data_IF_187642775195
#
_entry.id   IF_187642775195
#
_cell.length_a   1.000
_cell.length_b   1.000
_cell.length_c   1.000
_cell.angle_alpha   90.00
_cell.angle_beta   90.00
_cell.angle_gamma   90.00
#
_symmetry.space_group_name_H-M   'P 1'
#
loop_
_entity.id
_entity.type
_entity.pdbx_description
1 polymer ?
#
# COMPACT_ATOMS: atom_id res chain seq x y z
N UNK A 1 -18.88 3.15 10.75
CA UNK A 1 -17.72 2.23 9.29
C UNK A 1 -18.51 2.24 8.14
N UNK A 2 -19.45 1.70 8.17
CA UNK A 2 -19.91 0.54 6.26
C UNK A 2 -20.30 2.75 5.62
N UNK A 3 -20.49 3.67 5.93
CA UNK A 3 -20.62 4.67 5.13
C UNK A 3 -18.78 4.90 4.48
N UNK A 4 -18.10 5.15 5.47
CA UNK A 4 -16.81 5.22 5.65
C UNK A 4 -15.99 3.99 4.45
N UNK A 5 -16.68 3.07 4.56
CA UNK A 5 -16.07 1.60 3.41
C UNK A 5 -16.45 1.92 2.22
N UNK A 6 -17.50 2.47 1.88
CA UNK A 6 -18.55 2.53 0.30
C UNK A 6 -17.71 3.00 -0.66
N UNK A 7 -16.71 3.62 -0.23
CA UNK A 7 -15.55 3.55 -1.30
C UNK A 7 -14.14 3.08 -1.52
N UNK A 8 -13.89 1.99 -0.51
CA UNK A 8 -12.80 1.16 -0.48
C UNK A 8 -13.15 0.24 -1.30
N UNK A 9 -11.49 -0.30 -1.84
CA UNK A 9 -11.45 -0.97 -2.98
C UNK A 9 -10.24 -1.60 -3.00
N UNK A 10 -10.16 -3.23 -3.14
CA UNK A 10 -8.94 -3.71 -3.68
C UNK A 10 -8.46 -3.76 -5.04
N UNK A 11 -7.37 -3.08 -5.56
CA UNK A 11 -7.03 -3.45 -6.60
C UNK A 11 -6.75 -4.13 -7.20
N UNK A 12 -6.66 -5.65 -6.47
CA UNK A 12 -6.53 -7.12 -7.07
C UNK A 12 -7.93 -7.37 -6.11
N UNK A 13 -8.90 -7.70 -7.06
CA UNK A 13 -10.25 -7.88 -6.37
C UNK A 13 -10.31 -8.97 -5.77
N UNK A 14 -10.37 -9.10 -4.70
CA UNK A 14 -11.19 -10.35 -3.44
C UNK A 14 -9.66 -10.50 -2.52
N UNK A 15 -8.47 -9.28 -2.69
CA UNK A 15 -6.88 -9.93 -2.38
C UNK A 15 -7.07 -8.95 -0.71
N UNK A 16 -7.89 -7.86 -0.79
CA UNK A 16 -7.61 -7.11 0.80
C UNK A 16 -9.27 -6.96 0.85
N UNK A 17 -9.67 -6.78 2.14
CA UNK A 17 -11.14 -6.73 2.69
C UNK A 17 -11.46 -5.21 2.26
N UNK A 18 -12.66 -4.87 1.56
CA UNK A 18 -13.06 -3.64 1.06
C UNK A 18 -13.82 -2.57 2.02
N UNK A 19 -13.09 -2.62 3.42
CA UNK A 19 -13.77 -1.96 4.20
C UNK A 19 -12.34 -0.90 4.67
N UNK A 20 -13.38 0.30 5.42
CA UNK A 20 -12.32 1.25 5.63
C UNK A 20 -10.71 1.23 6.66
N UNK A 21 -11.57 0.57 7.69
CA UNK A 21 -10.68 -0.01 8.49
C UNK A 21 -10.45 -1.45 9.34
N UNK A 22 -9.96 -2.16 9.51
CA UNK A 22 -9.53 -3.51 10.35
C UNK A 22 -8.79 -3.73 11.08
N UNK A 23 -9.07 -4.07 12.41
CA UNK A 23 -8.16 -4.22 14.00
C UNK A 23 -7.26 -5.30 13.86
N UNK A 24 -6.84 -6.30 12.26
CA UNK A 24 -5.59 -6.90 12.09
C UNK A 24 -5.28 -6.22 10.92
N UNK A 25 -4.96 -5.15 10.78
CA UNK A 25 -4.23 -4.26 10.05
C UNK A 25 -2.99 -3.53 10.45
N UNK A 26 -2.18 -4.32 10.88
CA UNK A 26 -1.11 -3.40 11.58
C UNK A 26 -0.08 -2.85 10.99
N UNK A 27 -0.30 -0.98 10.96
CA UNK A 27 0.81 -0.26 10.77
C UNK A 27 2.32 -0.76 11.05
N UNK A 28 3.42 -0.46 10.44
CA UNK A 28 4.53 -0.03 10.82
C UNK A 28 5.25 1.00 10.03
N UNK A 29 4.25 1.54 8.85
CA UNK A 29 4.90 3.22 8.13
C UNK A 29 3.31 3.90 8.28
N UNK A 30 4.15 5.40 8.30
CA UNK A 30 2.72 6.60 8.08
C UNK A 30 3.41 7.57 7.16
N UNK A 31 2.67 8.43 7.00
CA UNK A 31 2.60 9.48 6.25
C UNK A 31 2.27 10.72 6.98
N UNK A 32 1.58 10.74 8.19
CA UNK A 32 1.74 11.58 8.88
C UNK A 32 0.11 12.50 8.78
N UNK A 33 -0.47 12.14 7.92
CA UNK A 33 -1.50 12.39 7.03
C UNK A 33 -2.95 11.50 7.45
N UNK A 34 -2.73 10.26 8.04
CA UNK A 34 -3.75 9.14 8.34
C UNK A 34 -3.60 8.12 7.63
N UNK A 35 -2.27 7.91 6.57
CA UNK A 35 -2.32 7.16 5.62
C UNK A 35 -0.72 6.03 5.96
N UNK A 36 -1.18 4.67 5.36
CA UNK A 36 -0.14 4.04 6.59
C UNK A 36 0.20 2.99 5.42
N UNK A 37 1.51 2.00 5.87
CA UNK A 37 1.83 0.99 5.08
C UNK A 37 1.72 0.31 6.48
N UNK A 38 1.23 -1.04 5.90
CA UNK A 38 0.53 -2.73 6.93
C UNK A 38 0.85 -3.69 6.38
N UNK A 39 0.91 -4.56 7.61
CA UNK A 39 0.71 -5.58 7.29
C UNK A 39 -0.55 -6.35 7.49
N UNK A 40 -1.33 -7.35 6.57
CA UNK A 40 -2.40 -7.49 6.61
C UNK A 40 -2.79 -8.57 6.85
N UNK A 41 -3.37 -8.81 8.55
CA UNK A 41 -3.27 -10.51 8.95
C UNK A 41 -4.60 -11.32 8.75
N UNK A 42 -5.70 -10.12 7.91
CA UNK A 42 -7.10 -10.62 8.11
C UNK A 42 -7.19 -10.09 6.03
N UNK A 43 -6.54 -10.76 4.97
CA UNK A 43 -6.81 -10.60 3.95
C UNK A 43 -8.68 -11.30 3.46
N UNK A 44 -8.89 -10.89 2.31
CA UNK A 44 -10.01 -11.59 2.06
C UNK A 44 -9.59 -12.78 0.69
N UNK A 45 -10.32 -13.46 0.74
CA UNK A 45 -10.31 -15.12 -0.01
C UNK A 45 -9.22 -15.06 -0.95
N UNK A 46 -8.53 -14.20 -1.95
CA UNK A 46 -7.40 -13.93 -2.59
C UNK A 46 -6.28 -13.89 -2.07
N UNK A 47 -6.22 -13.04 -1.21
CA UNK A 47 -5.17 -12.19 -0.53
C UNK A 47 -4.61 -13.46 0.63
N UNK A 48 -2.85 -13.40 0.93
CA UNK A 48 -1.85 -13.69 1.93
C UNK A 48 -1.82 -13.54 3.03
N UNK A 49 -2.16 -14.00 4.07
CA UNK A 49 -2.05 -13.44 5.47
C UNK A 49 -0.57 -13.16 5.42
N UNK A 50 -0.14 -11.93 6.13
CA UNK A 50 1.05 -11.25 5.75
C UNK A 50 1.82 -10.17 5.23
N UNK A 51 1.07 -10.37 3.60
CA UNK A 51 0.98 -9.70 2.84
C UNK A 51 0.94 -7.89 2.99
N UNK A 52 1.72 -7.04 2.25
CA UNK A 52 1.93 -5.74 2.70
C UNK A 52 0.78 -5.16 1.91
N UNK A 53 0.35 -4.02 2.75
CA UNK A 53 -0.72 -3.17 1.66
C UNK A 53 -0.71 -1.84 2.74
N UNK A 54 -0.75 -1.32 1.87
CA UNK A 54 -1.49 0.31 2.13
C UNK A 54 -3.06 0.92 2.40
N UNK A 55 -3.07 1.21 3.34
CA UNK A 55 -4.85 1.79 4.01
C UNK A 55 -4.38 3.47 4.92
N UNK A 56 -5.76 3.86 5.01
CA UNK A 56 -5.72 4.70 5.90
C UNK A 56 -6.54 5.60 5.46
N UNK A 57 -6.53 7.04 5.75
CA UNK A 57 -7.47 8.31 5.51
C UNK A 57 -8.20 8.34 4.34
N UNK A 58 -7.22 8.47 3.56
CA UNK A 58 -7.22 8.60 1.54
C UNK A 58 -6.82 7.96 0.94
N UNK A 59 -6.63 6.43 1.60
CA UNK A 59 -5.92 5.13 0.70
C UNK A 59 -7.65 4.02 0.50
N UNK A 60 -8.35 4.65 -0.83
CA UNK A 60 -9.84 4.43 -0.86
C UNK A 60 -9.01 2.97 -1.49
N UNK A 61 -8.13 3.43 -2.46
CA UNK A 61 -7.83 1.85 -3.61
C UNK A 61 -6.38 1.60 -2.81
N UNK A 62 -6.72 0.15 -2.35
CA UNK A 62 -5.51 -0.81 -1.80
C UNK A 62 -5.26 -1.75 -3.02
N UNK A 63 -3.51 -1.23 -2.73
CA UNK A 63 -2.72 -2.71 -3.59
C UNK A 63 -1.87 -3.89 -2.44
N UNK A 64 -1.91 -5.00 -3.26
CA UNK A 64 -0.80 -5.31 -2.63
C UNK A 64 0.58 -5.18 -2.68
N UNK A 65 1.36 -4.62 -1.78
CA UNK A 65 2.81 -3.97 -2.02
C UNK A 65 3.56 -4.97 -2.34
N UNK A 66 3.53 -6.31 -1.62
CA UNK A 66 3.96 -7.31 -1.62
C UNK A 66 3.26 -8.10 -0.59
N UNK A 67 3.72 -9.94 -1.28
CA UNK A 67 3.34 -11.08 -0.18
C UNK A 67 3.65 -11.27 1.19
N UNK A 68 4.98 -10.18 1.31
CA UNK A 68 5.54 -10.51 2.73
C UNK A 68 6.30 -9.80 3.17
N UNK A 69 6.37 -9.04 4.33
CA UNK A 69 7.54 -8.63 4.96
C UNK A 69 8.83 -8.57 4.38
N UNK A 70 9.05 -9.66 4.23
CA UNK A 70 10.48 -10.25 3.83
C UNK A 70 10.82 -9.80 2.15
N UNK A 71 9.50 -10.17 1.76
CA UNK A 71 9.92 -9.74 0.24
C UNK A 71 9.56 -7.86 -0.23
N UNK A 72 8.73 -7.30 0.98
CA UNK A 72 9.11 -6.22 1.12
C UNK A 72 10.02 -5.16 1.19
N UNK A 73 10.36 -5.88 1.92
CA UNK A 73 12.44 -5.36 2.59
C UNK A 73 13.22 -5.58 1.20
N UNK A 74 13.02 -6.91 0.27
CA UNK A 74 13.99 -7.38 -0.66
C UNK A 74 13.38 -6.34 -1.84
N UNK A 75 12.27 -5.98 -2.02
CA UNK A 75 12.17 -4.99 -3.07
C UNK A 75 12.34 -3.70 -2.60
N UNK A 76 12.39 -2.99 -1.55
CA UNK A 76 12.73 -2.25 -1.19
C UNK A 76 14.41 -1.58 -0.74
N UNK A 77 15.54 -2.78 -0.74
CA UNK A 77 16.47 -2.94 -1.31
C UNK A 77 16.80 -2.59 -2.70
N UNK A 78 16.33 -3.44 -3.20
CA UNK A 78 16.64 -3.05 -4.74
C UNK A 78 16.37 -1.91 -5.40
N UNK A 79 15.61 -1.27 -4.65
CA UNK A 79 15.07 0.35 -5.01
C UNK A 79 16.13 1.43 -4.53
N UNK A 80 16.62 0.50 -3.87
CA UNK A 80 17.71 1.75 -3.12
C UNK A 80 19.55 1.30 -3.86
N UNK A 81 19.15 -0.24 -3.84
CA UNK A 81 20.64 -0.32 -4.80
C UNK A 81 20.33 -0.03 -6.38
N UNK A 82 19.29 0.45 -6.69
CA UNK A 82 19.02 0.73 -8.35
C UNK A 82 19.43 1.94 -8.44
N UNK A 83 19.37 2.97 -7.44
CA UNK A 83 19.22 4.37 -7.36
C UNK A 83 17.75 4.57 -7.53
N UNK A 84 16.80 4.12 -7.49
CA UNK A 84 15.10 4.37 -8.04
C UNK A 84 14.47 5.28 -6.42
N UNK A 85 15.27 5.95 -5.52
CA UNK A 85 14.81 5.85 -3.99
C UNK A 85 15.17 7.45 -4.05
N UNK A 86 14.33 8.58 -3.38
CA UNK A 86 14.27 9.53 -2.72
C UNK A 86 14.18 10.16 -1.06
N UNK A 87 15.76 10.96 -1.00
CA UNK A 87 14.91 11.17 0.50
C UNK A 87 14.69 12.40 0.53
N UNK A 88 13.20 13.13 0.91
CA UNK A 88 13.29 14.23 0.99
C UNK A 88 13.52 14.92 2.31
N UNK A 89 13.60 16.17 2.41
CA UNK A 89 13.86 16.39 3.82
C UNK A 89 12.57 17.41 4.38
N UNK A 90 11.90 17.00 5.35
CA UNK A 90 10.64 17.79 5.63
C UNK A 90 10.85 19.02 6.10
N UNK A 91 9.97 19.81 6.51
CA UNK A 91 10.02 21.10 7.23
C UNK A 91 10.05 21.00 8.81
N UNK A 92 9.67 19.43 9.35
CA UNK A 92 10.15 19.74 10.69
C UNK A 92 11.42 19.08 11.23
N UNK A 93 11.79 18.99 10.05
CA UNK A 93 13.73 18.91 10.68
C UNK A 93 13.52 16.79 10.06
N UNK A 94 12.41 15.95 9.64
CA UNK A 94 12.26 14.92 9.27
C UNK A 94 13.04 14.72 7.55
N UNK A 95 12.24 13.34 7.80
CA UNK A 95 12.85 12.86 6.29
C UNK A 95 12.03 11.91 5.83
N UNK A 96 11.35 12.18 4.77
CA UNK A 96 10.50 10.74 4.11
C UNK A 96 11.59 10.28 3.00
N UNK A 97 11.16 8.38 3.09
CA UNK A 97 11.38 8.17 1.80
C UNK A 97 10.82 7.75 0.99
N UNK A 98 10.93 7.66 -0.31
CA UNK A 98 10.58 8.29 -1.38
C UNK A 98 11.08 7.50 -2.72
N UNK A 99 10.04 6.79 -3.76
CA UNK A 99 11.07 6.61 -5.17
C UNK A 99 11.29 7.69 -6.38
N UNK A 100 11.64 7.50 -6.83
CA UNK A 100 12.40 8.72 -7.76
C UNK A 100 11.60 7.98 -9.31
N UNK A 101 11.09 7.25 -9.57
CA UNK A 101 10.64 7.08 -10.89
C UNK A 101 8.94 6.04 -10.83
N UNK A 102 8.02 6.21 -10.99
CA UNK A 102 7.38 7.34 -10.79
C UNK A 102 7.34 8.70 -9.70
N UNK A 103 7.55 9.64 -10.61
CA UNK A 103 8.16 11.14 -9.73
C UNK A 103 6.35 11.50 -9.08
N UNK A 104 6.67 11.20 -7.52
CA UNK A 104 5.40 11.72 -6.78
C UNK A 104 6.04 12.63 -5.45
N UNK A 105 5.54 12.89 -4.64
CA UNK A 105 5.17 13.89 -3.92
C UNK A 105 5.44 13.10 -2.50
N UNK A 106 4.47 11.68 -2.55
CA UNK A 106 4.35 10.86 -1.51
C UNK A 106 4.53 9.52 -1.87
N UNK A 107 5.49 8.49 -1.42
CA UNK A 107 5.59 7.27 -1.91
C UNK A 107 3.90 6.41 -1.94
N UNK A 108 3.25 6.84 -1.22
CA UNK A 108 1.71 6.15 -1.54
C UNK A 108 1.05 6.59 -2.51
N UNK A 109 1.01 8.10 -3.47
CA UNK A 109 0.79 8.19 -4.19
C UNK A 109 1.11 7.66 -5.54
N UNK A 110 2.48 7.11 -5.59
CA UNK A 110 2.93 6.33 -6.74
C UNK A 110 2.25 4.92 -6.86
N UNK A 111 1.53 4.65 -5.66
CA UNK A 111 1.29 3.34 -5.64
C UNK A 111 0.36 3.03 -6.75
N UNK A 112 -0.68 3.93 -7.27
CA UNK A 112 -1.81 3.27 -8.91
C UNK A 112 -0.90 3.27 -9.96
N UNK A 113 0.56 3.84 -9.96
CA UNK A 113 1.19 3.91 -10.94
C UNK A 113 1.90 2.55 -11.01
N UNK A 114 2.45 2.20 -10.03
CA UNK A 114 3.57 1.14 -9.73
C UNK A 114 2.63 -0.13 -9.60
N UNK A 115 1.46 -0.28 -9.05
CA UNK A 115 0.96 -1.55 -8.97
C UNK A 115 -0.53 -1.73 -10.08
N UNK A 116 -0.32 -0.79 -11.04
CA UNK A 116 -1.30 -0.74 -11.83
C UNK A 116 -1.87 -2.11 -12.54
N UNK A 117 -1.09 -2.69 -12.44
CA UNK A 117 -1.32 -4.30 -13.43
C UNK A 117 -1.97 -5.25 -12.34
N UNK A 118 -2.67 -4.88 -11.13
CA UNK A 118 -2.88 -5.58 -10.27
C UNK A 118 -4.68 -5.28 -10.51
N UNK A 119 -5.48 -4.02 -11.51
CA UNK A 119 -6.53 -3.32 -11.96
C UNK A 119 -7.00 -4.73 -12.52
N UNK A 120 -5.91 -5.36 -13.52
CA UNK A 120 -6.24 -5.91 -15.17
C UNK A 120 -6.25 -7.38 -14.41
N UNK A 121 -6.26 -7.71 -12.92
CA UNK A 121 -6.25 -9.15 -13.08
C UNK A 121 -8.07 -9.80 -12.67
N UNK A 122 -8.51 -11.26 -13.30
CA UNK A 122 -10.18 -10.59 -13.53
C UNK A 122 -10.57 -11.50 -12.03
N UNK A 123 -11.68 -10.66 -11.82
CA UNK A 123 -12.52 -11.22 -10.49
C UNK A 123 -12.65 -12.42 -11.07
N UNK A 124 -13.15 -13.02 -9.47
CA UNK A 124 -13.83 -14.54 -9.96
C UNK A 124 -15.85 -14.00 -10.71
N UNK A 125 -15.86 -14.72 -11.47
CA UNK A 125 -17.07 -14.92 -12.07
C UNK A 125 -17.71 -15.58 -10.96
N UNK A 126 -19.02 -14.63 -10.73
CA UNK A 126 -20.12 -14.66 -9.56
C UNK A 126 -21.10 -16.10 -9.70
#
# INVERSE_FOLDING_TARGET
MKEASAFCKSAMPGAIKEVYANQYWVPFAHDYGGNYLGVDLDPEQRGTSGQVINFGRDEDERFVLALSMEAFVEWLVCQLESGNALIRDEDDGGRSLNIREPESYNFLDSLPVLFASQRDLPGDPA
#
